data_IF_713534028253
#
_entry.id   IF_713534028253
#
_cell.length_a   1.000
_cell.length_b   1.000
_cell.length_c   1.000
_cell.angle_alpha   90.00
_cell.angle_beta   90.00
_cell.angle_gamma   90.00
#
_symmetry.space_group_name_H-M   'P 1'
#
loop_
_entity.id
_entity.type
_entity.pdbx_description
1 polymer ?
#
# COMPACT_ATOMS: atom_id res chain seq x y z
N UNK A 1 -8.77 -12.99 -54.29
CA UNK A 1 -8.44 -14.41 -53.20
C UNK A 1 -8.05 -14.58 -52.24
N UNK A 2 -9.34 -14.86 -51.46
CA UNK A 2 -9.19 -14.67 -49.61
C UNK A 2 -8.02 -15.66 -48.90
N UNK A 3 -7.14 -15.04 -48.26
CA UNK A 3 -6.14 -16.01 -47.60
C UNK A 3 -6.95 -17.36 -46.62
N UNK A 4 -6.97 -18.62 -46.84
CA UNK A 4 -7.77 -19.29 -45.52
C UNK A 4 -7.55 -18.65 -44.52
N UNK A 5 -6.35 -18.77 -43.97
CA UNK A 5 -5.59 -18.42 -42.51
C UNK A 5 -6.42 -17.29 -42.20
N UNK A 6 -7.24 -16.47 -42.75
CA UNK A 6 -7.90 -15.40 -42.19
C UNK A 6 -9.16 -15.51 -42.12
N UNK A 7 -9.90 -16.19 -42.13
CA UNK A 7 -11.27 -16.92 -42.27
C UNK A 7 -10.95 -17.71 -41.19
N UNK A 8 -10.25 -18.27 -41.21
CA UNK A 8 -10.32 -19.52 -39.78
C UNK A 8 -10.68 -19.48 -38.19
N UNK A 9 -10.00 -18.22 -38.06
CA UNK A 9 -9.44 -17.34 -36.76
C UNK A 9 -10.09 -15.81 -36.72
N UNK A 10 -11.07 -15.26 -37.24
CA UNK A 10 -11.46 -13.94 -37.59
C UNK A 10 -11.34 -13.26 -35.71
N UNK A 11 -11.82 -13.98 -34.79
CA UNK A 11 -11.82 -13.64 -33.31
C UNK A 11 -9.97 -13.59 -32.74
N UNK A 12 -8.81 -13.69 -33.54
CA UNK A 12 -7.27 -13.85 -33.42
C UNK A 12 -6.90 -12.69 -33.43
N UNK A 13 -7.85 -11.49 -34.21
CA UNK A 13 -7.17 -9.92 -33.90
C UNK A 13 -7.11 -9.41 -32.84
N UNK A 14 -5.75 -9.05 -32.35
CA UNK A 14 -5.49 -8.38 -31.02
C UNK A 14 -6.76 -7.62 -30.94
N UNK A 15 -7.10 -7.03 -29.29
CA UNK A 15 -7.08 -5.70 -28.87
C UNK A 15 -6.70 -5.06 -29.98
N UNK A 16 -7.40 -3.49 -30.82
CA UNK A 16 -7.08 -2.75 -31.33
C UNK A 16 -6.52 -1.69 -30.91
N UNK A 17 -5.25 -1.32 -31.39
CA UNK A 17 -4.27 -0.36 -30.58
C UNK A 17 -5.76 0.25 -29.81
N UNK A 18 -6.65 1.09 -30.05
CA UNK A 18 -7.14 1.98 -29.34
C UNK A 18 -8.33 1.36 -28.42
N UNK A 19 -7.81 -0.03 -27.82
CA UNK A 19 -8.10 -0.62 -26.23
C UNK A 19 -6.56 -0.70 -25.65
N UNK A 20 -5.99 -0.27 -25.78
CA UNK A 20 -4.51 -0.59 -25.34
C UNK A 20 -4.66 0.86 -25.15
N UNK A 21 -4.77 1.89 -25.90
CA UNK A 21 -4.25 3.03 -25.36
C UNK A 21 -5.22 3.58 -24.03
N UNK A 22 -6.44 3.65 -23.64
CA UNK A 22 -6.81 3.95 -22.43
C UNK A 22 -6.40 3.11 -21.50
N UNK A 23 -6.14 1.44 -21.42
CA UNK A 23 -5.54 1.21 -20.23
C UNK A 23 -4.09 1.59 -20.02
N UNK A 24 -3.69 1.94 -20.74
CA UNK A 24 -1.90 2.59 -20.83
C UNK A 24 -2.08 3.72 -20.42
N UNK A 25 -3.14 4.65 -20.75
CA UNK A 25 -3.14 5.59 -19.76
C UNK A 25 -3.40 6.15 -18.28
N UNK A 26 -4.65 4.77 -18.18
CA UNK A 26 -5.10 4.97 -16.85
C UNK A 26 -3.76 3.91 -16.12
N UNK A 27 -2.55 3.20 -16.43
CA UNK A 27 -1.88 2.50 -15.68
C UNK A 27 -0.85 3.72 -15.31
N UNK A 28 -0.81 4.99 -16.27
CA UNK A 28 0.08 5.86 -16.05
C UNK A 28 -0.37 7.22 -14.80
N UNK A 29 -1.77 6.94 -14.67
CA UNK A 29 -2.27 7.71 -14.24
C UNK A 29 -2.44 7.25 -12.74
N UNK A 30 -2.49 5.83 -12.43
CA UNK A 30 -2.24 5.02 -11.13
C UNK A 30 -0.89 5.43 -10.78
N UNK A 31 -0.10 5.19 -11.36
CA UNK A 31 1.46 5.95 -11.16
C UNK A 31 1.77 6.55 -10.54
N UNK A 32 1.22 8.21 -11.16
CA UNK A 32 1.68 9.66 -10.79
C UNK A 32 1.13 9.51 -9.58
N UNK A 33 -0.50 8.94 -9.27
CA UNK A 33 -1.08 8.60 -7.93
C UNK A 33 -0.31 8.06 -6.66
N UNK A 34 0.43 7.31 -7.40
CA UNK A 34 1.26 6.08 -6.38
C UNK A 34 2.73 6.93 -5.75
N UNK A 35 3.33 7.71 -7.12
CA UNK A 35 4.12 8.40 -6.38
C UNK A 35 3.91 9.66 -5.47
N UNK A 36 2.89 10.46 -6.22
CA UNK A 36 2.11 11.79 -4.91
C UNK A 36 2.47 11.14 -3.54
N UNK A 37 1.76 9.28 -2.99
CA UNK A 37 1.94 8.68 -2.16
C UNK A 37 3.19 8.43 -1.78
N UNK A 38 4.29 8.42 -2.59
CA UNK A 38 5.13 7.77 -1.86
C UNK A 38 5.81 9.41 -1.45
N UNK A 39 5.63 10.36 -1.93
CA UNK A 39 6.24 11.90 -2.00
C UNK A 39 5.53 11.90 -0.09
N UNK A 40 4.20 12.26 -0.35
CA UNK A 40 3.35 12.44 1.03
C UNK A 40 4.07 11.23 2.08
N UNK A 41 4.29 9.86 2.30
CA UNK A 41 4.82 9.52 2.85
C UNK A 41 6.15 9.24 3.14
N UNK A 42 7.20 9.87 2.42
CA UNK A 42 8.38 10.47 2.59
C UNK A 42 8.77 11.44 3.55
N UNK A 43 7.70 12.55 2.88
CA UNK A 43 7.68 13.66 3.85
C UNK A 43 7.11 13.51 5.20
N UNK A 44 6.04 12.79 5.77
CA UNK A 44 5.70 12.53 7.07
C UNK A 44 7.30 11.35 7.55
N UNK A 45 8.25 10.87 6.92
CA UNK A 45 8.63 9.93 7.71
C UNK A 45 10.14 10.79 8.33
N UNK A 46 10.23 12.14 7.13
CA UNK A 46 11.78 12.90 7.46
C UNK A 46 11.02 14.18 8.74
N UNK A 47 10.03 14.18 9.02
CA UNK A 47 9.37 15.25 10.20
C UNK A 47 9.44 14.05 11.13
N UNK A 48 8.97 13.00 11.37
CA UNK A 48 8.90 11.90 12.06
C UNK A 48 10.74 11.54 12.72
N UNK A 49 11.76 11.83 12.03
CA UNK A 49 13.04 11.60 11.79
C UNK A 49 13.35 12.75 12.61
N UNK A 50 13.38 14.07 11.87
CA UNK A 50 13.75 15.13 12.46
C UNK A 50 13.21 15.39 14.07
N UNK A 51 11.91 14.91 14.57
CA UNK A 51 11.13 14.97 15.67
C UNK A 51 12.29 14.04 16.72
N UNK A 52 12.53 12.82 15.90
CA UNK A 52 13.17 11.84 16.91
C UNK A 52 14.94 12.25 17.18
N UNK A 53 15.39 12.76 16.08
CA UNK A 53 16.92 13.56 15.98
C UNK A 53 16.18 14.24 17.34
N UNK A 54 15.58 15.57 17.06
CA UNK A 54 15.86 16.48 18.50
C UNK A 54 15.57 15.86 19.85
N UNK A 55 15.00 14.90 19.37
CA UNK A 55 14.42 14.19 21.37
C UNK A 55 15.71 13.52 21.98
N UNK A 56 16.49 12.96 20.92
CA UNK A 56 17.68 12.38 20.95
C UNK A 56 18.94 13.21 21.41
N UNK A 57 18.56 14.09 20.88
CA UNK A 57 19.95 15.44 21.14
C UNK A 57 19.32 16.25 22.45
N UNK A 58 18.11 16.86 22.94
CA UNK A 58 18.19 16.94 24.37
C UNK A 58 18.33 16.18 25.41
N UNK A 59 17.94 14.79 24.94
CA UNK A 59 18.36 13.64 26.14
C UNK A 59 19.32 13.48 26.24
N UNK A 60 20.53 13.95 25.41
CA UNK A 60 21.76 13.71 25.24
C UNK A 60 22.63 14.73 26.25
N UNK A 61 21.67 15.80 25.87
CA UNK A 61 22.21 17.52 27.09
C UNK A 61 21.82 16.95 28.28
N UNK A 62 20.78 16.81 28.58
CA UNK A 62 20.04 16.80 29.91
C UNK A 62 21.20 15.18 30.86
N UNK A 63 21.31 14.13 29.73
CA UNK A 63 22.27 13.39 30.63
C UNK A 63 23.84 13.78 30.77
N UNK A 64 24.10 14.65 30.04
CA UNK A 64 25.51 15.42 29.97
C UNK A 64 25.26 16.55 31.38
N UNK A 65 24.10 17.06 31.82
CA UNK A 65 23.60 18.03 32.75
C UNK A 65 23.14 17.11 33.95
N UNK A 66 23.24 15.73 34.02
CA UNK A 66 22.64 15.10 35.47
C UNK A 66 23.86 15.23 36.40
N UNK A 67 23.01 14.95 37.47
CA UNK A 67 23.88 15.53 39.00
C UNK A 67 24.42 14.12 39.18
N UNK A 68 24.08 12.73 38.92
CA UNK A 68 24.34 11.60 39.32
C UNK A 68 23.78 10.49 37.62
N UNK A 69 25.19 9.63 37.87
CA UNK A 69 25.06 8.58 37.03
C UNK A 69 23.84 7.86 36.50
N UNK A 70 22.87 7.87 37.64
CA UNK A 70 21.65 7.24 37.69
C UNK A 70 20.55 7.90 37.24
N UNK A 71 20.60 9.01 37.27
CA UNK A 71 19.76 10.03 36.77
C UNK A 71 19.98 10.19 35.26
N UNK A 72 21.43 10.17 35.07
CA UNK A 72 21.51 9.96 33.20
C UNK A 72 21.13 8.54 32.69
N UNK A 73 20.60 7.85 33.34
CA UNK A 73 19.99 6.55 32.88
C UNK A 73 18.74 6.52 32.92
N UNK A 74 18.22 7.04 33.86
CA UNK A 74 16.62 7.60 33.87
C UNK A 74 16.59 8.41 32.97
N UNK A 75 17.04 9.52 32.12
CA UNK A 75 17.01 9.90 31.38
C UNK A 75 17.21 9.19 29.83
N UNK A 76 17.95 8.34 29.63
CA UNK A 76 17.97 7.73 28.88
C UNK A 76 16.95 6.46 28.55
N UNK A 77 16.07 5.76 29.71
CA UNK A 77 15.11 4.79 29.49
C UNK A 77 14.06 6.38 29.62
N UNK A 78 13.52 7.25 29.66
CA UNK A 78 12.79 8.21 29.27
C UNK A 78 12.58 8.20 28.14
N UNK A 79 13.41 8.79 27.27
CA UNK A 79 13.85 8.82 25.80
C UNK A 79 13.77 7.57 25.35
N UNK A 80 14.26 5.97 25.64
CA UNK A 80 13.97 5.08 24.71
C UNK A 80 12.64 4.00 24.36
N UNK A 81 11.67 4.96 25.79
CA UNK A 81 10.60 4.95 26.23
C UNK A 81 9.78 5.39 24.27
N UNK A 82 10.11 6.56 24.52
CA UNK A 82 9.58 7.57 23.14
C UNK A 82 10.03 6.88 21.93
N UNK A 83 11.52 6.96 21.80
CA UNK A 83 12.25 6.36 20.83
C UNK A 83 11.12 5.02 20.04
N UNK A 84 10.98 4.18 20.98
CA UNK A 84 9.90 2.84 20.49
C UNK A 84 8.64 3.54 19.92
N UNK A 85 8.06 4.17 20.59
CA UNK A 85 6.46 4.72 19.80
C UNK A 85 6.66 5.38 18.60
N UNK A 86 8.09 6.45 18.34
CA UNK A 86 8.11 6.98 17.12
C UNK A 86 8.47 5.54 15.93
N UNK A 87 9.51 4.63 16.47
CA UNK A 87 9.54 3.08 15.58
C UNK A 87 7.94 2.58 15.38
N UNK A 88 6.99 2.30 16.18
CA UNK A 88 5.48 1.40 15.88
C UNK A 88 5.40 2.71 14.91
N UNK A 89 5.01 4.08 14.78
CA UNK A 89 4.61 5.03 14.50
C UNK A 89 4.76 4.56 12.50
N UNK A 90 6.50 4.27 12.93
CA UNK A 90 7.53 4.34 10.88
C UNK A 90 6.42 2.99 10.60
N UNK A 91 6.41 2.18 11.67
CA UNK A 91 6.15 0.70 11.00
C UNK A 91 4.49 1.25 10.13
N UNK A 92 3.87 1.57 10.77
CA UNK A 92 2.38 1.85 10.49
C UNK A 92 2.40 2.45 9.69
N UNK A 93 2.93 3.99 9.29
CA UNK A 93 2.82 4.56 8.28
C UNK A 93 3.33 3.71 6.73
N UNK A 94 4.58 3.05 6.82
CA UNK A 94 4.85 2.22 6.11
C UNK A 94 3.70 1.31 5.59
N UNK A 95 2.96 0.20 6.63
CA UNK A 95 2.26 -0.32 5.83
C UNK A 95 1.08 0.59 5.21
N UNK A 96 0.75 1.60 5.67
CA UNK A 96 -0.44 2.52 5.26
C UNK A 96 0.12 2.82 3.76
N UNK A 97 1.25 3.12 3.60
CA UNK A 97 1.49 3.18 2.25
C UNK A 97 1.40 2.16 1.32
N UNK A 98 1.90 0.86 1.28
CA UNK A 98 2.11 0.07 0.73
C UNK A 98 0.56 -0.89 0.62
N UNK A 99 -0.58 -0.53 1.54
CA UNK A 99 -1.46 -0.84 1.43
C UNK A 99 -2.42 0.61 0.18
N UNK A 100 -1.90 1.52 0.42
CA UNK A 100 -2.35 2.57 -0.44
C UNK A 100 -1.88 2.45 -1.81
N UNK A 101 -0.41 1.93 -1.90
CA UNK A 101 0.20 1.82 -2.90
C UNK A 101 -0.43 0.23 -4.04
N UNK A 102 -1.02 -0.71 -3.50
CA UNK A 102 -1.32 -2.03 -3.60
C UNK A 102 -2.58 -1.58 -4.10
N UNK A 103 -3.69 -1.01 -3.92
CA UNK A 103 -5.12 -1.00 -4.09
C UNK A 103 -5.02 0.15 -5.67
N UNK A 104 -4.18 1.16 -5.54
CA UNK A 104 -3.97 1.48 -7.10
C UNK A 104 -3.32 0.82 -8.20
N UNK A 105 -2.86 -0.31 -7.68
CA UNK A 105 -1.66 -0.77 -8.88
C UNK A 105 -2.44 -2.47 -8.90
N UNK A 106 -3.49 -2.69 -8.11
CA UNK A 106 -4.33 -4.04 -8.45
C UNK A 106 -5.32 -3.67 -9.64
N UNK A 107 -5.53 -4.80 -10.72
CA UNK A 107 -6.30 -4.77 -11.45
C UNK A 107 -7.44 -4.47 -11.03
N UNK A 108 -8.30 -3.54 -11.28
CA UNK A 108 -9.91 -3.60 -11.61
C UNK A 108 -10.21 -4.60 -12.37
N UNK A 109 -9.82 -5.68 -12.09
CA UNK A 109 -10.95 -6.41 -12.73
C UNK A 109 -12.56 -6.29 -13.05
N UNK A 110 -13.22 -6.28 -13.68
CA UNK A 110 -14.32 -5.73 -14.62
C UNK A 110 -15.07 -7.31 -14.47
N UNK A 111 -15.34 -7.09 -13.43
CA UNK A 111 -16.50 -8.51 -13.72
C UNK A 111 -16.51 -9.17 -12.26
N UNK A 112 -16.39 -9.15 -10.88
CA UNK A 112 -16.74 -9.39 -9.86
C UNK A 112 -18.30 -9.94 -8.90
N UNK A 113 -18.51 -8.81 -9.96
CA UNK A 113 -20.36 -8.87 -9.41
C UNK A 113 -21.11 -9.77 -10.65
N UNK A 114 -21.84 -10.68 -9.79
CA UNK A 114 -22.47 -12.22 -9.90
C UNK A 114 -21.84 -13.41 -10.23
N UNK A 115 -21.38 -13.95 -9.29
CA UNK A 115 -21.47 -15.32 -8.99
C UNK A 115 -22.52 -15.47 -8.03
N UNK A 116 -23.69 -15.43 -8.79
CA UNK A 116 -24.88 -15.63 -7.73
C UNK A 116 -25.02 -17.45 -7.04
N UNK A 117 -24.56 -17.35 -5.94
CA UNK A 117 -24.71 -19.16 -5.57
C UNK A 117 -25.93 -19.57 -6.04
N UNK A 118 -25.45 -20.90 -6.19
CA UNK A 118 -26.38 -21.66 -6.84
C UNK A 118 -27.32 -21.60 -5.87
N UNK A 119 -28.88 -21.46 -6.19
CA UNK A 119 -29.98 -21.38 -5.10
C UNK A 119 -30.16 -23.06 -4.64
N UNK A 120 -30.21 -23.52 -3.51
CA UNK A 120 -30.22 -24.88 -2.90
C UNK A 120 -31.73 -24.90 -3.22
N UNK A 121 -32.20 -25.53 -4.47
CA UNK A 121 -32.97 -26.53 -4.53
C UNK A 121 -33.31 -26.91 -3.97
N UNK A 122 -34.59 -27.19 -3.00
CA UNK A 122 -35.25 -27.73 -2.24
C UNK A 122 -35.72 -29.09 -2.86
N UNK A 123 -34.78 -30.13 -2.93
CA UNK A 123 -34.77 -31.46 -3.21
C UNK A 123 -35.93 -32.12 -2.11
N UNK A 124 -37.38 -31.16 -2.15
CA UNK A 124 -38.50 -31.97 -1.89
C UNK A 124 -39.51 -32.85 -2.58
N UNK A 125 -38.85 -34.00 -3.15
CA UNK A 125 -39.32 -35.32 -3.83
C UNK A 125 -38.90 -36.02 -3.55
N UNK A 126 -39.06 -37.17 -2.78
CA UNK A 126 -38.79 -38.55 -2.88
C UNK A 126 -39.18 -39.18 -1.41
N UNK A 127 -40.54 -39.27 -1.26
CA UNK A 127 -41.40 -40.34 -0.34
C UNK A 127 -41.84 -41.01 -0.99
N UNK A 128 -41.44 -42.45 -1.39
CA UNK A 128 -42.63 -43.49 -1.33
C UNK A 128 -41.75 -44.85 -0.97
#
# INVERSE_FOLDING_TARGET
MSDPVTLLFPNLLQPAAGTYAPVGVKFWENEETVLAGMKEFADGWFERRRIGTHAALETARRMGEAATPLDSIREYQDWLGGAMARLLEDGIAFQQQVIKANARLAPHLPGAGNSAAPSAEKDERLSA
#
